data_IF_796900784666
#
_entry.id   IF_796900784666
#
_cell.length_a   1.000
_cell.length_b   1.000
_cell.length_c   1.000
_cell.angle_alpha   90.00
_cell.angle_beta   90.00
_cell.angle_gamma   90.00
#
_symmetry.space_group_name_H-M   'P 1'
#
loop_
_entity.id
_entity.type
_entity.pdbx_description
1 polymer ?
#
# COMPACT_ATOMS: atom_id res chain seq x y z
N UNK A 1 -7.11 -8.61 -11.87
CA UNK A 1 -6.31 -8.69 -10.46
C UNK A 1 -5.89 -9.45 -9.39
N UNK A 2 -5.04 -10.14 -9.11
CA UNK A 2 -4.57 -11.14 -8.65
C UNK A 2 -4.78 -10.96 -6.91
N UNK A 3 -5.13 -12.54 -6.35
CA UNK A 3 -5.46 -12.67 -5.11
C UNK A 3 -3.64 -13.87 -5.04
N UNK A 4 -3.62 -14.23 -3.20
CA UNK A 4 -2.89 -15.44 -3.10
C UNK A 4 -3.41 -15.93 -2.02
N UNK A 5 -2.87 -17.21 -2.74
CA UNK A 5 -3.24 -18.44 -0.97
C UNK A 5 -1.96 -18.18 0.06
N UNK A 6 -1.95 -18.78 0.67
CA UNK A 6 -1.06 -18.84 1.88
C UNK A 6 -1.31 -20.13 2.72
N UNK A 7 -0.16 -20.66 2.53
CA UNK A 7 -0.21 -22.14 3.05
C UNK A 7 0.52 -22.06 3.84
N UNK A 8 0.60 -23.34 5.04
CA UNK A 8 1.28 -23.32 6.00
C UNK A 8 2.57 -24.15 5.79
N UNK A 9 2.57 -24.77 4.68
CA UNK A 9 3.72 -25.76 4.54
C UNK A 9 5.15 -24.64 3.62
N UNK A 10 6.21 -25.18 3.31
CA UNK A 10 7.08 -24.90 2.77
C UNK A 10 7.19 -24.27 1.19
N UNK A 11 7.64 -23.66 0.38
CA UNK A 11 7.36 -23.16 -0.81
C UNK A 11 7.93 -24.71 -1.87
N UNK A 12 8.99 -25.53 -1.21
CA UNK A 12 10.04 -26.14 -1.88
C UNK A 12 9.10 -27.42 -1.77
N UNK A 13 8.13 -27.68 -0.56
CA UNK A 13 7.14 -29.00 -0.39
C UNK A 13 6.26 -28.74 -1.21
N UNK A 14 5.55 -27.30 -1.58
CA UNK A 14 4.33 -27.01 -2.33
C UNK A 14 4.94 -27.25 -3.51
N UNK A 15 5.75 -26.69 -4.20
CA UNK A 15 6.24 -26.76 -5.54
C UNK A 15 6.54 -28.17 -6.11
N UNK A 16 6.43 -29.27 -5.45
CA UNK A 16 6.46 -30.67 -6.04
C UNK A 16 4.81 -31.12 -5.80
N UNK A 17 3.78 -30.43 -4.92
CA UNK A 17 2.67 -30.74 -5.10
C UNK A 17 1.72 -29.63 -5.85
N UNK A 18 1.99 -28.63 -6.61
CA UNK A 18 1.58 -27.97 -7.08
C UNK A 18 0.63 -28.22 -8.35
N UNK A 19 1.44 -28.81 -8.86
CA UNK A 19 0.71 -29.52 -10.47
C UNK A 19 -0.85 -30.70 -9.46
N UNK A 20 -0.33 -31.17 -8.64
CA UNK A 20 -2.02 -31.58 -7.94
C UNK A 20 -2.79 -31.19 -7.13
N UNK A 21 -2.38 -29.83 -6.70
CA UNK A 21 -3.25 -28.99 -6.17
C UNK A 21 -4.01 -28.33 -7.20
N UNK A 22 -3.11 -27.80 -8.06
CA UNK A 22 -4.24 -27.40 -9.80
C UNK A 22 -5.24 -28.10 -10.15
N UNK A 23 -4.80 -29.65 -10.10
CA UNK A 23 -6.03 -30.43 -10.99
C UNK A 23 -7.00 -30.89 -9.64
N UNK A 24 -6.62 -30.36 -8.98
CA UNK A 24 -7.87 -31.30 -7.55
C UNK A 24 -8.43 -29.83 -7.17
N UNK A 25 -8.25 -28.80 -7.23
CA UNK A 25 -8.64 -27.29 -7.32
C UNK A 25 -9.50 -26.89 -8.32
N UNK A 26 -9.14 -27.50 -9.98
CA UNK A 26 -10.14 -27.49 -10.47
C UNK A 26 -11.13 -28.17 -10.55
N UNK A 27 -11.20 -29.40 -10.20
CA UNK A 27 -11.99 -30.64 -9.79
C UNK A 27 -13.27 -29.98 -8.57
N UNK A 28 -12.52 -29.63 -7.79
CA UNK A 28 -13.04 -28.98 -6.44
C UNK A 28 -14.06 -28.17 -7.19
N UNK A 29 -13.56 -27.04 -7.87
CA UNK A 29 -14.36 -26.02 -8.24
C UNK A 29 -15.42 -26.14 -9.10
N UNK A 30 -15.53 -27.13 -10.42
CA UNK A 30 -16.45 -28.03 -11.04
C UNK A 30 -17.60 -28.96 -10.25
N UNK A 31 -17.15 -28.74 -9.22
CA UNK A 31 -18.48 -29.88 -8.06
C UNK A 31 -18.83 -28.47 -7.28
N UNK A 32 -18.29 -27.18 -7.02
CA UNK A 32 -18.47 -26.96 -5.86
C UNK A 32 -19.43 -25.66 -6.81
N UNK A 33 -19.06 -25.27 -7.68
CA UNK A 33 -19.51 -24.27 -8.44
C UNK A 33 -20.38 -24.71 -10.26
N UNK A 34 -20.99 -25.41 -10.20
CA UNK A 34 -21.30 -26.51 -11.78
C UNK A 34 -22.15 -24.72 -12.69
N UNK A 35 -22.49 -23.79 -12.01
CA UNK A 35 -23.12 -23.39 -12.91
C UNK A 35 -22.23 -21.88 -13.54
N UNK A 36 -20.91 -22.05 -13.42
CA UNK A 36 -19.89 -21.30 -14.23
C UNK A 36 -18.45 -21.85 -14.21
N UNK A 37 -17.86 -22.00 -15.68
CA UNK A 37 -16.77 -22.44 -15.81
C UNK A 37 -15.72 -21.59 -15.10
N UNK A 38 -15.80 -21.93 -14.00
CA UNK A 38 -14.38 -21.29 -13.18
C UNK A 38 -13.28 -21.64 -13.59
N UNK A 39 -11.97 -21.06 -13.60
CA UNK A 39 -10.98 -21.60 -13.63
C UNK A 39 -10.02 -20.50 -12.78
N UNK A 40 -8.86 -21.52 -12.64
CA UNK A 40 -7.63 -20.45 -11.94
C UNK A 40 -6.38 -20.77 -11.75
N UNK A 41 -5.62 -19.19 -12.22
CA UNK A 41 -4.23 -19.64 -12.88
C UNK A 41 -3.45 -19.59 -11.74
N UNK A 42 -2.46 -20.37 -11.28
CA UNK A 42 -1.20 -20.08 -10.20
C UNK A 42 -0.19 -19.76 -11.02
N UNK A 43 0.07 -18.54 -10.31
CA UNK A 43 2.04 -18.07 -10.55
C UNK A 43 2.78 -19.66 -9.47
N UNK A 44 3.99 -19.26 -9.80
CA UNK A 44 4.86 -19.72 -8.83
C UNK A 44 4.88 -19.61 -7.30
N UNK A 45 5.23 -20.45 -6.38
CA UNK A 45 5.05 -20.53 -5.34
C UNK A 45 6.61 -19.76 -4.88
N UNK A 46 6.07 -19.05 -3.74
CA UNK A 46 7.21 -17.80 -3.48
C UNK A 46 6.75 -18.14 -1.91
N UNK A 47 8.19 -17.33 -1.06
CA UNK A 47 7.69 -17.55 0.45
C UNK A 47 6.98 -16.20 0.74
N UNK A 48 6.57 -16.50 1.84
CA UNK A 48 5.76 -15.32 2.59
C UNK A 48 6.71 -14.67 3.10
N UNK A 49 6.27 -12.88 2.98
CA UNK A 49 6.90 -11.82 3.13
C UNK A 49 6.82 -11.81 4.60
N UNK A 50 5.60 -12.48 5.75
CA UNK A 50 5.65 -12.26 7.22
C UNK A 50 6.38 -13.57 7.85
N UNK A 51 6.19 -14.17 6.81
CA UNK A 51 6.24 -16.11 7.92
C UNK A 51 7.42 -16.48 6.67
N UNK A 52 8.79 -16.77 6.47
CA UNK A 52 9.35 -17.51 5.66
C UNK A 52 9.24 -19.02 5.71
N UNK A 53 8.77 -19.74 6.64
CA UNK A 53 8.18 -20.95 6.73
C UNK A 53 6.96 -21.37 6.38
N UNK A 54 6.31 -19.55 5.33
CA UNK A 54 5.22 -20.22 4.59
C UNK A 54 5.16 -20.13 3.49
N UNK A 55 4.54 -21.22 2.47
CA UNK A 55 4.00 -19.99 1.12
C UNK A 55 3.20 -19.36 0.49
N UNK A 56 3.23 -18.33 -0.11
CA UNK A 56 2.44 -17.78 -0.66
C UNK A 56 2.52 -17.75 -2.50
N UNK A 57 1.37 -18.33 -2.93
CA UNK A 57 1.03 -18.50 -4.99
C UNK A 57 -0.40 -17.69 -5.24
N UNK A 58 0.30 -16.48 -5.40
CA UNK A 58 -0.72 -15.59 -6.45
C UNK A 58 -1.33 -16.50 -7.75
N UNK A 59 -2.79 -16.16 -7.83
CA UNK A 59 -3.52 -16.55 -9.01
C UNK A 59 -4.61 -15.43 -9.26
N UNK A 60 -5.14 -15.68 -10.18
CA UNK A 60 -6.37 -14.82 -10.97
C UNK A 60 -7.66 -16.03 -11.43
N UNK A 61 -8.35 -15.74 -10.65
CA UNK A 61 -9.80 -16.25 -11.36
C UNK A 61 -10.50 -16.14 -12.53
N UNK A 62 -11.03 -16.58 -13.37
CA UNK A 62 -11.52 -16.53 -14.51
C UNK A 62 -12.62 -17.24 -14.39
N UNK A 63 -14.53 -16.33 -14.48
CA UNK A 63 -15.40 -17.59 -14.68
C UNK A 63 -15.90 -17.04 -16.16
N UNK A 64 -16.25 -17.69 -16.46
CA UNK A 64 -16.72 -17.93 -18.54
C UNK A 64 -16.35 -16.94 -19.12
N UNK A 65 -14.89 -16.87 -19.05
CA UNK A 65 -13.89 -16.02 -19.82
C UNK A 65 -13.13 -15.01 -19.69
N UNK A 66 -14.01 -14.28 -18.35
CA UNK A 66 -13.84 -13.22 -17.84
C UNK A 66 -13.23 -12.62 -16.30
N UNK A 67 -12.02 -12.56 -16.34
CA UNK A 67 -11.24 -12.39 -14.96
C UNK A 67 -12.50 -11.81 -13.47
N UNK A 68 -12.30 -12.67 -12.74
CA UNK A 68 -13.42 -11.97 -11.94
C UNK A 68 -12.62 -11.27 -10.77
N UNK A 69 -13.64 -9.80 -10.68
CA UNK A 69 -13.29 -8.88 -9.18
C UNK A 69 -12.70 -9.84 -8.34
N UNK A 70 -12.30 -8.87 -7.44
CA UNK A 70 -11.40 -9.59 -5.92
C UNK A 70 -12.52 -9.90 -5.38
N UNK A 71 -13.98 -9.34 -4.75
CA UNK A 71 -15.10 -9.51 -4.23
C UNK A 71 -15.34 -10.71 -4.63
N UNK A 72 -16.09 -10.94 -6.00
CA UNK A 72 -16.69 -12.07 -6.02
C UNK A 72 -15.41 -13.31 -6.37
N UNK A 73 -14.38 -13.16 -6.68
CA UNK A 73 -13.40 -14.09 -6.53
C UNK A 73 -13.42 -14.71 -5.14
N UNK A 74 -13.17 -14.23 -4.42
CA UNK A 74 -13.28 -14.50 -2.51
C UNK A 74 -14.04 -14.94 -2.57
N UNK A 75 -15.43 -14.63 -3.17
CA UNK A 75 -17.09 -15.26 -2.50
C UNK A 75 -17.12 -16.54 -2.85
N UNK A 76 -16.79 -17.02 -4.40
CA UNK A 76 -16.76 -18.15 -4.84
C UNK A 76 -15.58 -18.88 -4.07
N UNK A 77 -14.14 -18.54 -4.18
CA UNK A 77 -13.14 -19.41 -3.66
C UNK A 77 -13.13 -19.65 -1.84
N UNK A 78 -13.67 -18.67 -1.32
CA UNK A 78 -13.69 -18.32 0.11
C UNK A 78 -14.92 -20.03 0.95
N UNK A 79 -14.58 -20.41 2.00
CA UNK A 79 -15.35 -22.34 2.23
C UNK A 79 -16.84 -21.56 1.93
N UNK A 80 -17.20 -23.02 0.85
CA UNK A 80 -18.16 -22.76 0.19
C UNK A 80 -19.46 -23.03 1.59
N UNK A 81 -20.32 -22.49 1.01
CA UNK A 81 -22.11 -22.95 2.47
C UNK A 81 -22.64 -24.02 2.08
N UNK A 82 -21.44 -25.23 1.11
CA UNK A 82 -22.12 -26.33 0.91
C UNK A 82 -21.25 -27.79 1.98
N UNK A 83 -22.56 -27.91 3.09
CA UNK A 83 -21.95 -28.88 3.89
C UNK A 83 -21.28 -29.99 3.42
N UNK A 84 -20.40 -30.54 1.94
CA UNK A 84 -19.11 -31.41 2.01
C UNK A 84 -19.08 -30.42 0.31
N UNK A 85 -18.22 -29.47 0.91
CA UNK A 85 -17.18 -29.10 -0.51
C UNK A 85 -16.31 -29.30 -0.61
N UNK A 86 -15.65 -29.65 -1.56
CA UNK A 86 -14.42 -30.84 -2.13
C UNK A 86 -13.52 -29.23 -1.93
N UNK A 87 -13.81 -28.11 -2.37
CA UNK A 87 -12.45 -27.12 -2.40
C UNK A 87 -12.59 -26.81 -0.53
N UNK A 88 -13.58 -26.95 0.53
CA UNK A 88 -12.98 -27.31 1.87
C UNK A 88 -12.36 -28.19 2.22
N UNK A 89 -12.29 -29.63 1.64
CA UNK A 89 -11.08 -30.62 2.05
C UNK A 89 -10.02 -30.22 1.16
N UNK A 90 -10.24 -29.89 0.20
CA UNK A 90 -8.96 -29.03 -0.45
C UNK A 90 -8.13 -28.73 0.21
N UNK A 91 -8.23 -27.05 1.29
CA UNK A 91 -7.77 -26.29 1.37
C UNK A 91 -7.31 -27.04 3.02
N UNK A 92 -8.11 -27.77 3.85
CA UNK A 92 -7.75 -28.68 4.63
C UNK A 92 -6.36 -29.29 4.32
N UNK A 93 -6.64 -30.11 3.23
CA UNK A 93 -5.34 -31.49 2.88
C UNK A 93 -3.76 -30.19 2.61
N UNK A 94 -4.57 -29.29 1.49
CA UNK A 94 -2.87 -28.51 1.68
C UNK A 94 -2.43 -27.24 2.24
N UNK A 95 -3.18 -27.10 3.46
CA UNK A 95 -3.39 -26.53 4.84
C UNK A 95 -3.25 -25.07 4.20
N UNK A 96 -4.54 -24.68 3.54
CA UNK A 96 -4.17 -23.32 3.10
C UNK A 96 -5.26 -22.69 4.28
N UNK A 97 -4.02 -21.32 4.83
CA UNK A 97 -4.41 -20.57 5.49
C UNK A 97 -5.50 -19.45 5.70
N UNK A 98 -4.96 -18.53 4.70
CA UNK A 98 -5.66 -17.85 4.12
C UNK A 98 -5.89 -17.30 2.13
N UNK A 99 -6.84 -16.52 2.53
CA UNK A 99 -7.09 -15.98 0.48
C UNK A 99 -6.61 -14.82 1.12
N UNK A 100 -6.09 -13.74 0.64
CA UNK A 100 -5.29 -12.54 0.30
C UNK A 100 -5.46 -12.08 -0.90
N UNK A 101 -5.10 -10.38 -1.07
CA UNK A 101 -4.61 -9.73 -2.38
C UNK A 101 -3.20 -10.39 -2.48
N UNK A 102 -2.57 -10.73 -3.57
CA UNK A 102 -1.20 -10.65 -3.96
C UNK A 102 -0.86 -9.28 -3.95
N UNK A 103 0.08 -8.86 -3.09
CA UNK A 103 0.68 -7.69 -3.15
C UNK A 103 1.50 -7.67 -4.31
N UNK A 104 0.57 -6.97 -5.06
CA UNK A 104 1.55 -6.18 -6.43
C UNK A 104 2.40 -4.99 -5.98
N UNK A 105 3.05 -4.82 -4.62
CA UNK A 105 3.72 -3.68 -4.04
C UNK A 105 3.42 -2.87 -4.29
N UNK A 106 2.13 -2.84 -3.51
CA UNK A 106 1.41 -1.86 -2.92
C UNK A 106 1.92 -0.57 -2.24
N UNK A 107 3.01 -0.86 -1.64
CA UNK A 107 3.99 0.01 -1.22
C UNK A 107 4.66 0.80 -1.86
N UNK A 108 5.02 0.17 -3.22
CA UNK A 108 5.60 0.62 -4.17
C UNK A 108 4.61 1.82 -5.31
N UNK A 109 3.25 1.39 -5.06
CA UNK A 109 2.47 2.47 -5.72
C UNK A 109 1.83 3.25 -4.97
N UNK A 110 1.88 3.49 -3.10
CA UNK A 110 1.93 4.51 -2.28
C UNK A 110 2.67 5.28 -1.74
N UNK A 111 4.52 4.76 -2.42
CA UNK A 111 5.07 5.87 -2.13
C UNK A 111 5.08 6.23 -3.62
N UNK A 112 4.83 6.30 -4.75
CA UNK A 112 4.86 6.86 -6.13
C UNK A 112 3.82 7.72 -6.36
N UNK A 113 3.00 8.14 -5.37
CA UNK A 113 2.33 9.38 -5.59
C UNK A 113 2.72 10.39 -4.55
N UNK A 114 3.55 9.98 -3.62
CA UNK A 114 3.96 11.12 -2.81
C UNK A 114 5.61 11.79 -2.36
N UNK A 115 6.24 10.65 -3.14
CA UNK A 115 7.42 10.77 -2.86
C UNK A 115 8.25 11.60 -3.93
N UNK A 116 8.15 13.06 -3.67
CA UNK A 116 9.06 14.07 -3.75
C UNK A 116 10.68 14.06 -3.06
N UNK A 117 11.38 13.89 -4.60
CA UNK A 117 13.03 13.69 -4.13
C UNK A 117 13.27 14.80 -3.40
N UNK A 118 13.82 14.37 -2.05
CA UNK A 118 14.41 14.41 -0.76
C UNK A 118 14.91 15.84 -1.49
N UNK A 119 15.65 15.99 -2.29
CA UNK A 119 16.52 17.14 -2.52
C UNK A 119 15.33 18.59 -3.39
N UNK A 120 14.08 18.14 -3.62
CA UNK A 120 13.34 18.83 -3.74
C UNK A 120 12.29 19.44 -2.29
N UNK A 121 12.17 18.06 -1.32
CA UNK A 121 11.63 18.80 -0.10
C UNK A 121 12.73 19.62 0.35
N UNK A 122 13.81 19.35 0.52
CA UNK A 122 14.91 20.81 0.88
C UNK A 122 15.20 21.72 0.32
N UNK A 123 14.88 21.63 -1.00
CA UNK A 123 14.88 22.94 -1.79
C UNK A 123 13.73 23.66 -1.52
N UNK A 124 12.62 23.21 -1.31
CA UNK A 124 11.41 24.03 -0.93
C UNK A 124 11.65 24.44 0.62
N UNK A 125 12.20 23.57 1.21
CA UNK A 125 12.23 24.11 2.92
C UNK A 125 13.45 25.10 3.05
N UNK A 126 14.49 24.72 2.36
CA UNK A 126 15.70 26.29 1.66
C UNK A 126 15.14 27.61 1.34
N UNK A 127 14.27 27.61 0.46
CA UNK A 127 13.41 29.16 -0.48
C UNK A 127 12.67 29.04 0.77
N UNK A 128 12.21 28.54 1.44
CA UNK A 128 10.89 28.89 2.79
C UNK A 128 11.54 29.61 3.81
N UNK A 129 12.91 29.39 3.90
CA UNK A 129 13.90 29.93 4.68
C UNK A 129 13.97 31.35 4.87
N UNK A 130 14.98 30.85 3.66
CA UNK A 130 15.24 32.64 2.69
C UNK A 130 14.48 33.54 2.94
N UNK A 131 12.84 33.38 2.22
CA UNK A 131 11.61 34.09 2.38
C UNK A 131 11.34 34.84 3.71
N UNK A 132 11.57 33.96 4.84
CA UNK A 132 11.12 33.91 6.11
C UNK A 132 12.64 34.95 6.87
N UNK A 133 14.01 34.95 6.30
CA UNK A 133 15.10 35.74 6.76
C UNK A 133 14.96 37.17 5.56
N UNK A 134 14.04 36.99 4.58
CA UNK A 134 13.75 38.60 4.13
C UNK A 134 12.56 39.15 4.90
N UNK A 135 11.52 38.90 5.44
CA UNK A 135 10.68 39.48 6.04
C UNK A 135 11.55 39.97 7.13
N UNK A 136 12.37 39.22 7.83
CA UNK A 136 12.73 40.14 9.31
C UNK A 136 13.91 40.63 8.87
N UNK A 137 14.19 40.71 7.71
CA UNK A 137 15.06 41.83 7.57
C UNK A 137 14.11 43.27 7.12
N UNK A 138 13.49 43.18 6.59
CA UNK A 138 12.39 44.31 6.26
C UNK A 138 11.86 44.50 7.59
N UNK A 139 11.39 43.88 8.26
CA UNK A 139 10.80 43.91 9.64
C UNK A 139 12.17 44.99 10.62
N UNK A 140 12.99 44.04 10.52
CA UNK A 140 14.11 44.97 11.55
C UNK A 140 14.64 46.30 11.34
N UNK A 141 14.42 46.52 9.39
CA UNK A 141 14.85 48.12 8.89
C UNK A 141 14.31 48.39 9.07
N UNK A 142 12.48 48.42 8.96
CA UNK A 142 11.30 49.19 9.31
C UNK A 142 11.78 49.46 10.98
N UNK A 143 11.60 48.59 11.96
CA UNK A 143 11.57 48.95 12.88
C UNK A 143 13.04 50.14 13.62
N UNK A 144 14.32 49.71 13.12
CA UNK A 144 15.16 50.77 12.94
C UNK A 144 14.89 52.40 12.45
N UNK A 145 14.60 52.51 12.06
CA UNK A 145 13.93 53.66 10.87
C UNK A 145 12.93 54.36 11.91
N UNK A 146 11.68 53.64 12.44
CA UNK A 146 10.63 53.75 13.31
C UNK A 146 11.60 54.26 14.30
N UNK A 147 12.00 53.45 15.04
CA UNK A 147 12.96 53.98 16.32
C UNK A 147 13.90 54.70 16.21
N UNK A 148 14.62 55.36 15.27
CA UNK A 148 15.43 56.01 15.11
C UNK A 148 14.16 57.91 15.27
N UNK A 149 13.04 58.04 14.31
CA UNK A 149 12.10 59.02 13.89
C UNK A 149 11.93 59.13 15.47
N UNK A 150 11.26 58.00 16.17
CA UNK A 150 10.82 58.25 17.75
C UNK A 150 12.04 58.97 18.58
N UNK A 151 13.22 58.62 18.41
CA UNK A 151 14.56 59.06 19.27
C UNK A 151 14.20 60.84 18.95
N UNK A 152 14.19 60.75 17.54
CA UNK A 152 14.50 62.24 17.00
C UNK A 152 13.39 63.28 17.39
N UNK A 153 11.95 62.79 17.62
CA UNK A 153 11.34 63.01 17.93
C UNK A 153 11.49 63.82 19.74
N UNK A 154 11.74 62.55 20.58
CA UNK A 154 12.11 62.66 21.76
C UNK A 154 13.14 63.62 22.06
N UNK A 155 13.94 63.52 21.17
CA UNK A 155 15.11 64.47 21.32
C UNK A 155 15.20 66.43 20.80
N UNK A 156 13.78 66.14 19.84
CA UNK A 156 13.28 67.71 19.55
C UNK A 156 12.51 68.19 20.64
N UNK A 157 11.53 67.31 21.17
CA UNK A 157 10.44 67.63 22.62
C UNK A 157 11.96 67.89 23.63
N UNK A 158 12.71 67.46 24.49
CA UNK A 158 13.55 67.81 25.11
C UNK A 158 14.47 69.10 24.68
N UNK A 159 14.52 69.81 23.59
CA UNK A 159 14.88 71.21 23.46
C UNK A 159 14.39 72.19 23.03
N UNK A 160 12.50 71.90 22.74
CA UNK A 160 11.41 72.32 23.67
C UNK A 160 11.11 72.81 24.79
N UNK A 161 11.50 71.66 25.52
CA UNK A 161 10.92 71.88 26.89
C UNK A 161 12.15 73.06 27.64
N UNK A 162 13.17 73.72 27.12
CA UNK A 162 14.39 74.20 27.60
C UNK A 162 14.37 75.51 26.62
N UNK A 163 13.30 76.04 26.85
CA UNK A 163 12.75 77.74 26.72
C UNK A 163 12.07 78.31 27.29
#
# INVERSE_FOLDING_TARGET
>A
MKLRYVLSMAPEEFATERKQFSRRLQQALKVDHPEGNMEVFLAEPRRDNRNATRTTVCFHAVMNEQVQSEKSAILALSQPTVENSELSRLYHYFQVVNIERCEETLMALRQSAFQLPMQVLLLVAGVALLVLLLIALITYICFVQRYKEHLRMKQSQLKCTVF
#
